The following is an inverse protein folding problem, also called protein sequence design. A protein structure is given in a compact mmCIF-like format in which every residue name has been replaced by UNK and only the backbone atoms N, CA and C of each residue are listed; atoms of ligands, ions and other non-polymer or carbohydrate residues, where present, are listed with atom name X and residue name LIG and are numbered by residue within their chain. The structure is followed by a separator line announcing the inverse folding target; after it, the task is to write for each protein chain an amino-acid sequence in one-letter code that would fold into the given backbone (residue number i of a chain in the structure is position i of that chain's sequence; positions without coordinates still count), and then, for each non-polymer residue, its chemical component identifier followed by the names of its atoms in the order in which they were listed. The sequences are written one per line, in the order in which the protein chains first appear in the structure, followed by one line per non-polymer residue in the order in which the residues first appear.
data_IF_194593475269
#
_entry.id   IF_194593475269
#
_cell.length_a   1.000
_cell.length_b   1.000
_cell.length_c   1.000
_cell.angle_alpha   90.00
_cell.angle_beta   90.00
_cell.angle_gamma   90.00
#
_symmetry.space_group_name_H-M   'P 1'
#
loop_
_entity.id
_entity.type
_entity.pdbx_description
1 polymer ?
#
# COMPACT_ATOMS: atom_id res chain seq x y z
N UNK A 1 9.60 -2.82 32.79
CA UNK A 1 9.22 -3.87 32.03
C UNK A 1 8.04 -3.19 31.31
N UNK A 2 6.71 -3.47 32.00
CA UNK A 2 5.39 -3.48 31.12
C UNK A 2 5.31 -2.03 30.74
N UNK A 3 5.83 -0.83 31.18
CA UNK A 3 6.14 0.66 31.02
C UNK A 3 6.58 0.71 29.77
N UNK A 4 7.37 -0.06 29.86
CA UNK A 4 8.91 0.47 28.60
C UNK A 4 8.04 -0.36 27.22
N UNK A 5 7.49 -1.68 27.54
CA UNK A 5 6.62 -2.54 26.29
C UNK A 5 5.84 -1.50 25.78
N UNK A 6 4.79 -1.62 26.68
CA UNK A 6 3.85 -0.47 26.04
C UNK A 6 4.46 0.92 25.16
N UNK A 7 5.71 1.76 25.57
CA UNK A 7 6.27 2.82 24.75
C UNK A 7 6.45 2.59 23.50
N UNK A 8 7.06 1.23 23.90
CA UNK A 8 7.68 0.75 22.33
C UNK A 8 6.95 0.12 21.26
N UNK A 9 5.59 -0.38 22.13
CA UNK A 9 4.21 -0.79 20.89
C UNK A 9 3.70 0.48 20.21
N UNK A 10 3.73 1.61 21.14
CA UNK A 10 3.00 2.82 20.31
C UNK A 10 4.18 4.15 19.55
N UNK A 11 4.96 3.77 20.08
CA UNK A 11 6.33 4.24 19.07
C UNK A 11 6.12 3.51 17.79
N UNK A 12 5.82 2.03 17.78
CA UNK A 12 6.00 1.16 16.92
C UNK A 12 5.31 1.44 16.11
N UNK A 13 3.91 1.97 16.19
CA UNK A 13 2.78 2.21 15.50
C UNK A 13 2.64 3.42 15.29
N UNK A 14 3.18 3.98 16.18
CA UNK A 14 3.35 5.94 15.08
C UNK A 14 3.91 6.02 14.31
N UNK A 15 5.32 4.75 14.38
CA UNK A 15 6.28 4.96 13.14
C UNK A 15 5.83 4.17 11.95
N UNK A 16 4.80 3.17 12.03
CA UNK A 16 4.38 2.48 10.76
C UNK A 16 3.31 3.39 9.91
N UNK A 17 2.59 4.54 10.89
CA UNK A 17 1.53 5.12 10.52
C UNK A 17 2.44 6.26 9.69
N UNK A 18 3.13 6.92 10.35
CA UNK A 18 4.02 7.54 9.66
C UNK A 18 4.65 7.71 8.55
N UNK A 19 4.87 6.10 8.10
CA UNK A 19 5.67 5.39 6.92
C UNK A 19 4.54 5.24 5.76
N UNK A 20 3.15 4.57 6.59
CA UNK A 20 2.23 4.40 5.53
C UNK A 20 1.62 5.84 4.83
N UNK A 21 1.63 6.55 5.89
CA UNK A 21 1.30 8.18 5.08
C UNK A 21 2.51 8.87 3.82
N UNK A 22 3.49 8.45 4.29
CA UNK A 22 4.55 8.79 3.03
C UNK A 22 4.59 7.88 2.16
N UNK A 23 4.12 6.50 2.14
CA UNK A 23 3.91 5.80 0.95
C UNK A 23 3.02 5.98 0.24
N UNK A 24 1.98 6.54 0.79
CA UNK A 24 0.77 6.42 0.65
C UNK A 24 0.98 7.65 -0.30
N UNK A 25 1.34 8.63 -0.37
CA UNK A 25 1.28 11.02 -0.69
C UNK A 25 2.46 10.27 -2.18
N UNK A 26 3.52 9.23 -1.64
CA UNK A 26 4.43 9.24 -2.31
C UNK A 26 3.76 8.53 -3.84
N UNK A 27 2.69 7.52 -3.37
CA UNK A 27 2.20 6.59 -4.84
C UNK A 27 1.21 7.56 -5.25
N UNK A 28 0.60 8.57 -4.51
CA UNK A 28 -0.41 9.76 -5.46
C UNK A 28 0.37 10.29 -6.07
N UNK A 29 1.62 11.15 -5.50
CA UNK A 29 2.59 11.79 -6.46
C UNK A 29 3.01 11.14 -7.48
N UNK A 30 3.29 9.77 -7.64
CA UNK A 30 3.92 9.03 -8.86
C UNK A 30 2.94 9.17 -10.38
N UNK A 31 1.69 9.80 -10.62
CA UNK A 31 1.25 9.53 -11.28
C UNK A 31 -0.54 9.17 -11.04
N UNK A 32 -1.35 9.18 -11.89
CA UNK A 32 -2.45 8.65 -11.51
C UNK A 32 -2.82 7.48 -12.29
N UNK A 33 -2.86 6.69 -10.99
CA UNK A 33 -2.96 5.16 -11.34
C UNK A 33 -4.12 4.45 -12.13
N UNK A 34 -5.43 5.28 -12.32
CA UNK A 34 -6.42 5.34 -13.11
C UNK A 34 -6.03 4.99 -14.57
N UNK A 35 -5.14 5.61 -14.97
CA UNK A 35 -4.31 5.87 -16.37
C UNK A 35 -3.19 4.49 -16.60
N UNK A 36 -2.62 4.86 -15.21
CA UNK A 36 -1.55 3.11 -15.33
C UNK A 36 -2.56 1.79 -15.71
N UNK A 37 -3.79 1.79 -15.02
CA UNK A 37 -4.55 0.74 -15.29
C UNK A 37 -5.26 0.34 -16.68
N UNK A 38 -5.60 1.82 -16.84
CA UNK A 38 -6.01 1.59 -18.34
C UNK A 38 -5.73 0.98 -18.99
N UNK A 39 -6.43 0.18 -20.16
CA UNK A 39 -5.99 -0.32 -21.59
C UNK A 39 -5.57 0.96 -22.20
N UNK A 40 -4.38 0.84 -23.12
CA UNK A 40 -4.04 1.75 -24.00
C UNK A 40 -5.26 2.40 -24.95
N UNK A 41 -6.29 1.77 -25.23
CA UNK A 41 -6.91 2.72 -26.09
C UNK A 41 -8.62 2.93 -24.93
N UNK A 42 -8.62 2.94 -23.89
CA UNK A 42 -9.25 3.40 -22.98
C UNK A 42 -9.71 5.22 -23.40
N UNK A 43 -11.37 5.06 -23.46
CA UNK A 43 -11.92 6.10 -23.33
C UNK A 43 -11.89 7.24 -22.27
N UNK A 44 -11.63 8.04 -22.12
CA UNK A 44 -12.50 9.24 -20.80
C UNK A 44 -13.24 8.45 -20.09
N UNK A 45 -14.44 7.91 -20.33
CA UNK A 45 -15.33 7.54 -19.65
C UNK A 45 -14.55 6.22 -19.08
N UNK A 46 -14.10 5.85 -19.58
CA UNK A 46 -13.60 4.08 -18.83
C UNK A 46 -12.28 4.54 -17.96
N UNK A 47 -11.24 5.49 -18.39
CA UNK A 47 -10.91 5.75 -17.50
C UNK A 47 -11.16 6.59 -15.90
N UNK A 48 -12.18 6.97 -16.29
CA UNK A 48 -13.25 7.99 -15.19
C UNK A 48 -13.89 6.71 -14.22
N UNK A 49 -14.33 5.59 -14.65
CA UNK A 49 -14.92 4.61 -14.48
C UNK A 49 -14.00 3.90 -13.47
N UNK A 50 -13.26 3.42 -13.71
CA UNK A 50 -11.50 3.03 -13.51
C UNK A 50 -11.12 3.58 -11.75
N UNK A 51 -11.26 5.26 -12.35
CA UNK A 51 -11.04 6.21 -10.88
C UNK A 51 -12.17 5.99 -9.88
N UNK A 52 -13.38 5.72 -10.28
CA UNK A 52 -14.50 6.02 -9.38
C UNK A 52 -14.15 4.49 -8.86
N UNK A 53 -14.15 3.31 -9.46
CA UNK A 53 -13.97 1.70 -9.09
C UNK A 53 -13.20 1.82 -7.81
N UNK A 54 -11.88 2.37 -7.88
CA UNK A 54 -10.99 2.37 -6.82
C UNK A 54 -10.99 3.31 -6.02
N UNK A 55 -11.91 4.55 -5.70
CA UNK A 55 -12.16 5.76 -5.16
C UNK A 55 -11.19 6.18 -5.64
N UNK A 56 -10.94 6.72 -6.48
CA UNK A 56 -9.41 7.90 -6.51
C UNK A 56 -10.06 9.06 -7.10
N UNK A 57 -11.19 9.17 -6.97
CA UNK A 57 -12.52 10.39 -7.12
C UNK A 57 -12.33 11.08 -5.70
N UNK A 58 -12.34 10.58 -5.05
CA UNK A 58 -12.99 11.47 -3.31
C UNK A 58 -11.59 11.67 -3.12
N UNK A 59 -11.81 12.59 -1.65
CA UNK A 59 -10.59 13.09 -1.27
C UNK A 59 -9.64 12.22 -0.24
N UNK A 60 -8.42 13.09 -0.74
CA UNK A 60 -7.05 12.06 -0.41
C UNK A 60 -6.95 11.56 1.36
N UNK A 61 -7.90 12.35 2.29
CA UNK A 61 -8.20 11.87 3.25
C UNK A 61 -9.11 10.56 3.99
N UNK A 62 -9.99 10.72 2.54
CA UNK A 62 -10.88 9.72 2.47
C UNK A 62 -10.21 8.79 1.81
N UNK A 63 -9.73 8.59 1.12
CA UNK A 63 -8.55 7.43 0.44
C UNK A 63 -7.46 6.90 1.19
N UNK A 64 -7.14 7.64 2.18
CA UNK A 64 -6.45 7.28 3.18
C UNK A 64 -7.15 6.00 4.21
N UNK A 65 -8.56 6.96 4.48
CA UNK A 65 -9.27 6.12 5.49
C UNK A 65 -9.58 4.98 5.32
N UNK A 66 -9.70 4.52 3.86
CA UNK A 66 -10.26 3.40 3.23
C UNK A 66 -8.95 2.54 3.07
N UNK A 67 -8.00 3.02 2.52
CA UNK A 67 -7.07 2.16 3.16
C UNK A 67 -6.35 1.60 4.34
N UNK A 68 -6.64 2.37 5.43
CA UNK A 68 -5.97 1.68 6.85
C UNK A 68 -7.64 0.90 7.05
N UNK A 69 -7.91 1.26 6.69
CA UNK A 69 -9.53 0.18 7.05
C UNK A 69 -9.58 -1.15 6.96
N UNK A 70 -8.97 -1.17 5.12
CA UNK A 70 -8.63 -2.24 4.70
C UNK A 70 -7.27 -3.11 5.32
N UNK A 71 -6.18 -2.24 5.47
CA UNK A 71 -5.11 -3.34 5.79
C UNK A 71 -5.06 -3.05 7.09
N UNK A 72 -5.95 -2.84 8.20
CA UNK A 72 -6.40 -3.30 9.68
C UNK A 72 -6.82 -5.22 9.62
N UNK A 73 -7.60 -5.15 8.22
CA UNK A 73 -8.05 -6.23 7.90
C UNK A 73 -6.88 -7.30 7.72
N UNK A 74 -5.96 -7.19 7.23
CA UNK A 74 -5.37 -7.53 5.91
C UNK A 74 -5.43 -7.66 4.76
N UNK A 75 -6.12 -6.43 3.73
CA UNK A 75 -6.72 -6.59 2.48
C UNK A 75 -6.13 -4.93 2.70
N UNK A 76 -4.99 -5.16 1.92
CA UNK A 76 -4.21 -4.45 0.63
C UNK A 76 -4.22 -3.97 -0.68
N UNK A 77 -5.18 -4.52 -1.20
CA UNK A 77 -5.72 -4.67 -2.59
C UNK A 77 -4.96 -5.57 -3.29
N UNK A 78 -5.10 -5.18 -4.52
CA UNK A 78 -4.16 -5.95 -5.77
C UNK A 78 -3.11 -4.95 -6.00
N UNK A 79 -1.93 -6.02 -6.16
CA UNK A 79 -0.76 -5.46 -6.98
C UNK A 79 -1.29 -5.10 -8.32
N UNK A 80 -1.02 -3.57 -8.44
CA UNK A 80 -0.94 -2.92 -9.83
C UNK A 80 -0.18 -3.92 -11.20
N UNK A 81 1.03 -3.96 -10.76
CA UNK A 81 1.96 -4.86 -11.68
C UNK A 81 1.75 -6.17 -11.75
N UNK A 82 1.40 -7.27 -10.61
CA UNK A 82 1.40 -8.55 -10.60
C UNK A 82 -0.06 -8.93 -11.16
N UNK A 83 -1.36 -8.00 -10.96
CA UNK A 83 -2.49 -8.30 -10.70
C UNK A 83 -3.12 -9.69 -10.16
N UNK A 84 -2.46 -8.99 -8.80
CA UNK A 84 -2.60 -10.60 -7.50
C UNK A 84 -2.74 -10.05 -5.84
N UNK A 85 -3.33 -10.18 -5.01
CA UNK A 85 -3.30 -9.83 -3.59
C UNK A 85 -2.34 -9.11 -3.28
N UNK A 86 -1.87 -8.05 -3.05
CA UNK A 86 -0.73 -7.28 -2.98
C UNK A 86 0.41 -8.22 -1.37
N UNK A 87 -0.65 -8.54 -0.85
CA UNK A 87 -0.35 -9.11 0.51
C UNK A 87 0.40 -10.72 0.26
N UNK A 88 -0.12 -11.49 -0.68
CA UNK A 88 0.60 -12.75 -0.91
C UNK A 88 1.56 -12.27 -2.14
N UNK A 89 1.92 -10.92 -3.06
CA UNK A 89 3.23 -10.79 -3.64
C UNK A 89 4.00 -10.34 -2.57
N UNK A 90 4.08 -9.44 -1.35
CA UNK A 90 5.03 -9.57 -0.57
C UNK A 90 5.21 -10.54 0.17
N UNK A 91 4.54 -11.48 0.72
CA UNK A 91 5.26 -12.96 1.26
C UNK A 91 5.74 -13.88 0.46
N UNK A 92 5.74 -13.95 -0.77
CA UNK A 92 6.05 -14.92 -1.79
C UNK A 92 7.51 -14.80 -1.89
N UNK A 93 7.96 -12.49 -1.47
CA UNK A 93 9.45 -12.14 -1.82
C UNK A 93 10.23 -11.96 -0.30
N UNK A 94 9.52 -12.51 0.65
CA UNK A 94 9.79 -12.77 1.99
C UNK A 94 11.37 -13.47 2.13
N UNK A 95 11.05 -14.78 1.93
CA UNK A 95 12.64 -15.91 1.75
C UNK A 95 13.80 -15.17 1.09
N UNK A 96 13.50 -14.61 0.07
CA UNK A 96 14.41 -13.84 -0.78
C UNK A 96 15.39 -12.74 -0.05
N UNK A 97 14.15 -11.69 0.65
CA UNK A 97 15.14 -10.90 1.52
C UNK A 97 15.80 -11.79 2.83
N UNK A 98 14.92 -12.63 3.39
CA UNK A 98 15.77 -13.01 4.30
C UNK A 98 16.98 -13.91 4.48
N UNK A 99 17.28 -14.33 2.94
CA UNK A 99 18.51 -14.72 2.19
C UNK A 99 19.53 -13.71 1.96
N UNK A 100 18.78 -12.85 1.72
CA UNK A 100 19.84 -11.69 1.24
C UNK A 100 20.77 -11.02 2.71
N UNK A 101 19.77 -10.89 3.62
CA UNK A 101 20.00 -10.47 4.91
C UNK A 101 20.82 -11.54 5.72
N UNK A 102 20.68 -12.66 5.39
CA UNK A 102 21.20 -13.91 5.93
C UNK A 102 22.84 -13.56 5.60
N UNK A 103 22.75 -13.23 3.94
CA UNK A 103 24.43 -13.37 3.62
C UNK A 103 25.09 -12.55 3.39
N UNK A 104 24.70 -11.21 3.84
CA UNK A 104 25.30 -9.68 4.13
C UNK A 104 25.83 -9.57 5.03
N UNK A 105 26.02 -10.58 6.26
CA UNK A 105 25.99 -10.92 7.53
C UNK A 105 27.35 -11.63 7.34
N UNK A 106 27.80 -12.46 6.42
CA UNK A 106 29.00 -13.06 6.27
C UNK A 106 29.88 -13.01 5.51
#
# INVERSE_FOLDING_TARGET
MRRYILKRIVLGFLTLIGVSIIIFVAARLSGDVALLLAPQDATDREVQAIRARLGLDKPVPVQYSVFIRNAVRGDFGESIRYKRPALEVVVSRLPATVELVGTSFF
#
